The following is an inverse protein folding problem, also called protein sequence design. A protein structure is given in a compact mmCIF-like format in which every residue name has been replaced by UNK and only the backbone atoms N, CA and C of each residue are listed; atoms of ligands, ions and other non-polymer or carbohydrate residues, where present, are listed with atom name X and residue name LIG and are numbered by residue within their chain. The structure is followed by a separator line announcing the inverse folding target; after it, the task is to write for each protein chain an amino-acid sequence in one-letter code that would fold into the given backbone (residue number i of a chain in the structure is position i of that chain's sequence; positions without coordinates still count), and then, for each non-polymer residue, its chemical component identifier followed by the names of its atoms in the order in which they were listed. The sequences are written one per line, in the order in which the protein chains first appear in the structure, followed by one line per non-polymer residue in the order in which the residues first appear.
data_IF_296912256139
#
_entry.id   IF_296912256139
#
_cell.length_a   1.000
_cell.length_b   1.000
_cell.length_c   1.000
_cell.angle_alpha   90.00
_cell.angle_beta   90.00
_cell.angle_gamma   90.00
#
_symmetry.space_group_name_H-M   'P 1'
#
loop_
_entity.id
_entity.type
_entity.pdbx_description
1 polymer ?
#
# COMPACT_ATOMS: atom_id res chain seq x y z
N UNK A 1 -13.54 -26.65 35.77
CA UNK A 1 -15.18 -26.37 35.95
C UNK A 1 -14.95 -26.12 33.82
N UNK A 2 -15.85 -27.56 33.30
CA UNK A 2 -15.23 -27.81 32.11
C UNK A 2 -16.47 -27.33 31.04
N UNK A 3 -16.39 -25.72 29.85
CA UNK A 3 -17.29 -25.48 29.37
C UNK A 3 -17.99 -26.24 28.12
N UNK A 4 -18.88 -25.81 27.85
CA UNK A 4 -19.42 -26.60 26.18
C UNK A 4 -18.31 -25.66 25.00
N UNK A 5 -18.33 -25.95 24.26
CA UNK A 5 -18.16 -25.39 22.61
C UNK A 5 -18.71 -24.07 22.68
N UNK A 6 -20.21 -23.55 22.96
CA UNK A 6 -20.78 -22.73 22.75
C UNK A 6 -20.23 -21.59 23.54
N UNK A 7 -19.96 -21.92 24.58
CA UNK A 7 -19.31 -20.89 25.79
C UNK A 7 -18.27 -20.68 25.50
N UNK A 8 -17.37 -22.05 25.38
CA UNK A 8 -15.74 -21.73 25.31
C UNK A 8 -15.43 -20.41 23.83
N UNK A 9 -16.19 -20.44 22.46
CA UNK A 9 -16.31 -20.12 21.66
C UNK A 9 -16.46 -18.40 22.07
N UNK A 10 -17.84 -18.12 23.28
CA UNK A 10 -17.64 -16.83 23.90
C UNK A 10 -16.98 -16.26 24.29
N UNK A 11 -16.06 -17.25 25.37
CA UNK A 11 -15.07 -16.67 26.06
C UNK A 11 -13.96 -16.61 25.04
N UNK A 12 -13.40 -16.87 24.20
CA UNK A 12 -12.34 -16.13 23.19
C UNK A 12 -12.48 -14.97 22.53
N UNK A 13 -13.86 -14.98 22.04
CA UNK A 13 -14.50 -13.36 21.27
C UNK A 13 -14.71 -12.70 22.26
N UNK A 14 -14.89 -12.76 23.63
CA UNK A 14 -15.09 -12.03 24.49
C UNK A 14 -13.03 -11.25 25.22
N UNK A 15 -12.53 -12.43 24.76
CA UNK A 15 -10.86 -12.16 25.01
C UNK A 15 -10.31 -10.77 24.17
N UNK A 16 -10.88 -11.14 22.66
CA UNK A 16 -10.66 -10.01 21.49
C UNK A 16 -11.39 -8.66 21.90
N UNK A 17 -11.94 -8.66 22.39
CA UNK A 17 -12.78 -7.47 22.82
C UNK A 17 -12.15 -6.50 24.39
N UNK A 18 -11.25 -7.42 25.00
CA UNK A 18 -10.68 -6.70 26.01
C UNK A 18 -9.71 -6.59 25.93
N UNK A 19 -9.08 -6.75 24.53
CA UNK A 19 -7.35 -6.80 25.11
C UNK A 19 -7.25 -5.21 23.49
N UNK A 20 -5.54 -4.90 23.14
CA UNK A 20 -5.52 -4.02 22.31
C UNK A 20 -5.78 -4.02 21.26
N UNK A 21 -6.72 -3.65 19.89
CA UNK A 21 -7.15 -3.85 18.52
C UNK A 21 -5.36 -4.10 17.55
N UNK A 22 -4.07 -3.65 18.59
CA UNK A 22 -2.89 -4.38 17.79
C UNK A 22 -2.31 -5.38 17.89
N UNK A 23 -3.05 -6.25 19.02
CA UNK A 23 -2.34 -7.00 19.93
C UNK A 23 -2.71 -8.43 18.90
N UNK A 24 -1.33 -9.30 17.83
CA UNK A 24 -1.42 -10.73 17.74
C UNK A 24 -1.81 -11.81 18.75
N UNK A 25 -2.33 -12.73 18.50
CA UNK A 25 -2.34 -13.63 19.44
C UNK A 25 -2.76 -15.40 19.10
N UNK A 26 -2.35 -16.13 19.77
CA UNK A 26 -1.78 -17.67 19.66
C UNK A 26 -2.70 -18.26 20.75
N UNK A 27 -3.28 -19.01 20.19
CA UNK A 27 -4.26 -20.08 20.83
C UNK A 27 -3.60 -21.21 20.72
N UNK A 28 -3.06 -22.23 21.82
CA UNK A 28 -2.92 -23.18 21.65
C UNK A 28 -4.59 -24.37 22.75
N UNK A 29 -4.87 -25.11 21.81
CA UNK A 29 -5.56 -26.71 22.25
C UNK A 29 -4.84 -27.95 22.50
N UNK A 30 -5.01 -28.46 23.42
CA UNK A 30 -4.21 -29.62 24.18
C UNK A 30 -5.65 -30.66 24.28
N UNK A 31 -5.28 -31.70 23.95
CA UNK A 31 -6.33 -33.12 24.42
C UNK A 31 -6.31 -33.35 25.32
N UNK A 32 -7.04 -33.44 26.26
CA UNK A 32 -6.66 -33.65 27.51
C UNK A 32 -6.65 -35.56 27.84
N UNK A 33 -6.78 -36.48 26.76
CA UNK A 33 -6.79 -37.93 26.73
C UNK A 33 -5.93 -38.02 26.38
N UNK A 34 -5.41 -37.38 24.72
CA UNK A 34 -4.51 -37.65 23.75
C UNK A 34 -3.69 -36.75 23.50
N UNK A 35 -2.02 -37.13 23.57
CA UNK A 35 -1.26 -36.22 23.47
C UNK A 35 -1.34 -35.50 21.71
N UNK A 36 -2.67 -34.96 21.45
CA UNK A 36 -2.73 -34.22 20.64
C UNK A 36 -2.83 -32.64 20.99
N UNK A 37 -2.07 -31.72 19.99
CA UNK A 37 -2.33 -30.15 20.51
C UNK A 37 -1.80 -29.81 18.90
N UNK A 38 -2.71 -28.74 19.26
CA UNK A 38 -2.94 -28.06 17.67
C UNK A 38 -3.09 -26.25 17.96
N UNK A 39 -2.47 -25.67 17.71
CA UNK A 39 -1.65 -24.10 17.69
C UNK A 39 -2.70 -23.17 16.46
N UNK A 40 -3.16 -22.15 16.52
CA UNK A 40 -3.94 -21.37 15.62
C UNK A 40 -3.20 -19.79 16.55
N UNK A 41 -2.67 -19.03 15.25
CA UNK A 41 -2.29 -17.79 15.32
C UNK A 41 -3.57 -16.96 14.89
N UNK A 42 -4.67 -16.92 15.76
CA UNK A 42 -6.43 -16.30 15.55
C UNK A 42 -6.88 -16.99 17.23
N UNK A 43 -7.84 -16.00 17.63
CA UNK A 43 -8.64 -15.76 18.54
C UNK A 43 -9.89 -16.35 18.08
N UNK A 44 -9.78 -18.07 17.91
CA UNK A 44 -10.80 -18.84 17.63
C UNK A 44 -10.68 -20.71 17.80
N UNK A 45 -11.70 -21.17 18.17
CA UNK A 45 -11.74 -22.35 18.20
C UNK A 45 -11.78 -23.26 16.43
N UNK A 46 -11.39 -23.73 16.42
CA UNK A 46 -11.24 -24.01 15.10
C UNK A 46 -12.30 -25.49 15.40
N UNK A 47 -13.30 -25.42 13.46
CA UNK A 47 -14.98 -25.96 13.65
C UNK A 47 -14.41 -28.14 13.73
N UNK A 48 -12.78 -28.15 13.42
CA UNK A 48 -12.18 -29.19 12.83
C UNK A 48 -11.75 -30.03 14.35
N UNK A 49 -12.16 -29.50 15.37
CA UNK A 49 -11.40 -30.32 16.11
C UNK A 49 -11.99 -31.69 16.44
N UNK A 50 -11.85 -32.80 16.68
CA UNK A 50 -12.07 -34.37 17.17
C UNK A 50 -13.46 -33.87 18.64
N UNK A 51 -13.91 -34.61 18.48
CA UNK A 51 -14.94 -34.68 19.65
C UNK A 51 -13.82 -34.90 21.24
N UNK A 52 -14.20 -34.28 22.01
CA UNK A 52 -13.16 -34.74 22.92
C UNK A 52 -13.06 -33.41 23.98
N UNK A 53 -12.08 -33.59 25.17
CA UNK A 53 -11.99 -32.46 26.28
C UNK A 53 -10.48 -31.83 25.35
N UNK A 54 -10.64 -30.37 25.47
CA UNK A 54 -9.70 -29.65 25.57
C UNK A 54 -9.18 -28.68 26.66
N UNK A 55 -8.13 -28.33 26.72
CA UNK A 55 -7.26 -27.07 27.11
C UNK A 55 -6.89 -26.21 26.55
N UNK A 56 -7.63 -25.46 26.37
CA UNK A 56 -7.44 -23.97 25.43
C UNK A 56 -6.74 -23.04 26.40
N UNK A 57 -5.33 -23.10 25.82
CA UNK A 57 -4.03 -21.91 26.12
C UNK A 57 -3.97 -20.42 25.58
N UNK A 58 -4.69 -19.66 25.53
CA UNK A 58 -4.53 -18.12 24.98
C UNK A 58 -3.04 -17.54 25.38
N UNK A 59 -2.57 -17.15 24.32
CA UNK A 59 -1.26 -16.05 24.51
C UNK A 59 -1.18 -14.98 23.48
N UNK A 60 -1.02 -14.06 24.40
CA UNK A 60 -0.83 -12.53 23.48
C UNK A 60 0.93 -12.74 22.89
N UNK A 61 0.86 -11.69 21.68
CA UNK A 61 2.47 -12.01 21.26
C UNK A 61 1.94 -10.24 21.56
N UNK A 62 3.60 -9.56 21.75
CA UNK A 62 3.44 -8.86 21.78
C UNK A 62 5.35 -8.63 21.87
N UNK A 63 5.65 -6.98 21.13
CA UNK A 63 7.24 -7.13 21.00
C UNK A 63 8.34 -7.93 21.79
N UNK A 64 8.10 -7.83 23.05
CA UNK A 64 8.67 -8.70 24.03
C UNK A 64 8.73 -10.21 24.47
N UNK A 65 7.52 -10.61 23.64
CA UNK A 65 7.73 -12.23 23.58
C UNK A 65 6.16 -12.66 23.49
N UNK A 66 6.05 -13.85 24.19
CA UNK A 66 4.90 -14.38 24.17
C UNK A 66 4.30 -14.73 25.77
N UNK A 67 2.52 -13.85 25.98
CA UNK A 67 2.41 -14.05 27.06
C UNK A 67 0.88 -14.79 27.57
N UNK A 68 1.10 -15.33 28.41
CA UNK A 68 -0.41 -16.07 28.60
C UNK A 68 -1.57 -15.57 29.00
N UNK A 69 -2.37 -15.61 28.29
CA UNK A 69 -3.31 -14.07 28.62
C UNK A 69 -4.88 -14.89 29.51
N UNK A 70 -4.65 -16.21 29.10
CA UNK A 70 -5.85 -16.98 29.36
C UNK A 70 -6.00 -18.59 29.37
N UNK A 71 -6.45 -19.59 30.32
CA UNK A 71 -6.54 -20.82 30.30
C UNK A 71 -7.59 -21.49 30.51
N UNK A 72 -8.29 -22.39 29.85
CA UNK A 72 -9.75 -22.55 30.08
C UNK A 72 -9.98 -23.81 29.51
N UNK A 73 -10.81 -24.45 29.76
CA UNK A 73 -11.04 -26.50 29.37
C UNK A 73 -12.76 -26.32 29.08
N UNK A 74 -12.16 -26.72 27.71
CA UNK A 74 -13.36 -26.62 26.96
C UNK A 74 -14.03 -28.67 26.51
N UNK A 75 -15.43 -28.95 26.48
CA UNK A 75 -15.57 -29.82 25.75
C UNK A 75 -16.24 -30.05 23.96
N UNK A 76 -16.17 -30.51 23.27
CA UNK A 76 -16.31 -30.93 22.33
C UNK A 76 -17.03 -32.36 22.26
N UNK A 77 -18.63 -32.01 22.21
CA UNK A 77 -19.87 -33.41 22.11
C UNK A 77 -19.46 -34.19 21.25
N UNK A 78 -19.37 -35.73 21.60
CA UNK A 78 -19.23 -36.62 20.22
C UNK A 78 -20.91 -36.00 19.46
N UNK A 79 -21.10 -35.99 18.33
CA UNK A 79 -22.16 -35.68 17.27
C UNK A 79 -22.30 -37.36 17.38
N UNK A 80 -23.29 -37.75 18.01
CA UNK A 80 -24.53 -38.72 17.81
C UNK A 80 -25.23 -37.56 16.59
N UNK A 81 -25.24 -38.61 15.56
CA UNK A 81 -26.15 -37.96 13.88
C UNK A 81 -27.11 -36.86 14.21
N UNK A 82 -26.15 -35.71 14.29
CA UNK A 82 -27.42 -34.65 13.68
C UNK A 82 -26.43 -33.97 12.45
N UNK A 83 -27.01 -34.59 11.24
CA UNK A 83 -26.99 -34.37 9.79
C UNK A 83 -26.89 -35.78 8.93
N UNK A 84 -28.10 -36.11 8.65
CA UNK A 84 -28.57 -37.01 7.93
C UNK A 84 -30.27 -36.76 7.24
N UNK A 85 -30.06 -35.83 6.48
CA UNK A 85 -31.16 -35.56 4.91
C UNK A 85 -32.60 -35.91 5.98
N UNK A 86 -33.49 -34.38 5.04
CA UNK A 86 -34.57 -34.43 4.54
C UNK A 86 -35.22 -35.98 4.16
N UNK A 87 -36.79 -36.27 4.62
CA UNK A 87 -37.61 -37.57 4.33
C UNK A 87 -37.42 -36.93 2.91
N UNK A 88 -36.71 -38.23 1.78
CA UNK A 88 -36.87 -38.31 0.55
C UNK A 88 -37.72 -39.80 0.65
N UNK A 89 -39.24 -39.60 0.01
CA UNK A 89 -40.08 -40.02 -0.33
C UNK A 89 -39.73 -41.58 -0.20
N UNK A 90 -39.60 -42.74 0.13
CA UNK A 90 -39.80 -43.87 -0.01
C UNK A 90 -41.24 -44.19 -0.96
N UNK A 91 -41.02 -44.82 -2.06
CA UNK A 91 -42.11 -45.31 -2.91
C UNK A 91 -42.74 -46.19 -2.08
N UNK A 92 -43.77 -47.03 -2.09
CA UNK A 92 -44.55 -47.56 -1.60
C UNK A 92 -43.85 -49.26 -2.00
N UNK A 93 -43.42 -50.08 -0.95
CA UNK A 93 -42.92 -51.80 -0.59
C UNK A 93 -44.34 -52.11 -1.50
N UNK A 94 -44.11 -52.60 -3.11
CA UNK A 94 -44.97 -53.61 -3.52
C UNK A 94 -44.55 -54.87 -2.79
N UNK A 95 -45.81 -55.71 -2.15
CA UNK A 95 -45.62 -56.87 -1.48
C UNK A 95 -44.99 -58.26 -2.88
N UNK A 96 -43.98 -58.35 -2.87
CA UNK A 96 -43.60 -59.78 -3.97
C UNK A 96 -42.51 -60.80 -3.41
N UNK A 97 -42.89 -62.00 -3.09
CA UNK A 97 -42.67 -63.15 -3.22
C UNK A 97 -41.04 -63.45 -3.00
N UNK A 98 -40.75 -64.40 -2.27
CA UNK A 98 -39.94 -65.42 -2.01
C UNK A 98 -39.65 -65.92 -3.07
N UNK A 99 -38.60 -64.87 -4.01
CA UNK A 99 -38.09 -65.58 -5.04
C UNK A 99 -36.09 -65.79 -5.07
N UNK A 100 -36.00 -67.18 -5.38
CA UNK A 100 -35.10 -68.42 -4.81
C UNK A 100 -33.86 -67.42 -4.37
N UNK A 101 -32.65 -68.20 -3.71
CA UNK A 101 -31.45 -67.76 -3.02
C UNK A 101 -30.83 -66.68 -4.00
N UNK A 102 -31.01 -66.19 -4.02
CA UNK A 102 -30.13 -64.68 -4.31
C UNK A 102 -28.78 -64.52 -3.47
N UNK A 103 -27.50 -64.87 -3.87
CA UNK A 103 -26.38 -65.03 -2.94
C UNK A 103 -26.05 -63.59 -1.90
N UNK A 104 -26.95 -63.88 -0.69
CA UNK A 104 -27.14 -62.49 -0.61
C UNK A 104 -25.89 -61.51 0.02
N UNK A 105 -24.59 -62.35 -0.06
CA UNK A 105 -23.20 -62.19 -0.26
C UNK A 105 -22.81 -60.85 -1.26
N UNK A 106 -22.86 -61.58 -2.38
CA UNK A 106 -23.04 -60.93 -3.79
C UNK A 106 -24.17 -59.49 -3.91
N UNK A 107 -25.05 -59.46 -3.25
CA UNK A 107 -26.04 -58.17 -3.34
C UNK A 107 -25.38 -57.97 -2.07
N UNK A 108 -24.71 -58.02 -1.18
CA UNK A 108 -24.36 -56.89 -0.20
C UNK A 108 -22.77 -56.40 -0.77
N UNK A 109 -21.67 -57.06 -1.08
CA UNK A 109 -20.92 -56.91 -2.38
C UNK A 109 -20.96 -55.63 -3.12
N UNK A 110 -22.16 -55.84 -3.71
CA UNK A 110 -22.26 -54.79 -5.33
C UNK A 110 -22.85 -53.74 -4.29
N UNK A 111 -23.62 -53.42 -2.97
CA UNK A 111 -24.02 -52.44 -2.46
C UNK A 111 -22.95 -51.83 -2.11
N UNK A 112 -21.99 -52.79 -1.40
CA UNK A 112 -20.96 -51.88 -0.78
C UNK A 112 -20.41 -50.88 -1.62
N UNK A 113 -19.95 -51.96 -3.06
CA UNK A 113 -18.77 -51.06 -4.58
C UNK A 113 -19.82 -49.85 -4.45
N UNK A 114 -21.25 -49.76 -4.58
CA UNK A 114 -21.96 -48.55 -5.45
C UNK A 114 -21.91 -47.81 -3.83
N UNK A 115 -21.70 -47.63 -2.80
CA UNK A 115 -21.66 -47.38 -1.51
C UNK A 115 -19.82 -46.01 -1.70
N UNK A 116 -19.01 -47.13 -1.91
CA UNK A 116 -17.91 -46.47 -2.46
C UNK A 116 -17.61 -45.54 -3.22
N UNK A 117 -17.91 -45.95 -4.21
CA UNK A 117 -18.38 -45.39 -5.50
C UNK A 117 -18.85 -43.92 -5.45
N UNK A 118 -20.17 -43.72 -4.50
CA UNK A 118 -20.55 -42.63 -4.24
C UNK A 118 -20.40 -41.80 -3.27
N UNK A 119 -18.77 -42.35 -2.13
CA UNK A 119 -18.45 -41.49 -1.49
C UNK A 119 -17.36 -41.46 -2.02
N UNK A 120 -16.83 -41.73 -3.14
CA UNK A 120 -15.59 -41.03 -3.96
C UNK A 120 -16.14 -39.92 -4.99
N UNK A 121 -17.31 -40.07 -5.82
CA UNK A 121 -17.97 -38.75 -6.11
C UNK A 121 -18.48 -38.04 -5.49
N UNK A 122 -18.86 -37.93 -4.33
CA UNK A 122 -18.91 -36.95 -3.01
C UNK A 122 -17.33 -36.21 -2.70
N UNK A 123 -16.59 -37.33 -2.35
CA UNK A 123 -15.18 -36.01 -1.96
C UNK A 123 -15.11 -35.75 -3.24
N UNK A 124 -15.05 -35.86 -4.32
CA UNK A 124 -14.50 -35.41 -5.59
C UNK A 124 -15.27 -34.03 -5.57
N UNK A 125 -16.69 -34.19 -5.73
CA UNK A 125 -17.45 -32.82 -5.55
C UNK A 125 -17.18 -31.71 -4.48
N UNK A 126 -16.82 -32.22 -3.23
CA UNK A 126 -15.99 -31.52 -2.15
C UNK A 126 -15.44 -30.33 -2.33
N UNK A 127 -14.21 -31.19 -3.09
CA UNK A 127 -12.66 -30.60 -3.29
C UNK A 127 -13.16 -29.86 -4.27
N UNK A 128 -14.09 -30.33 -5.78
CA UNK A 128 -13.93 -29.51 -6.89
C UNK A 128 -14.95 -28.05 -6.08
N UNK A 129 -16.00 -28.21 -4.81
CA UNK A 129 -16.61 -26.96 -4.51
C UNK A 129 -15.59 -26.07 -3.69
N UNK A 130 -14.88 -26.65 -3.05
CA UNK A 130 -13.40 -25.86 -1.94
C UNK A 130 -12.69 -25.58 -3.21
N UNK A 131 -12.28 -25.63 -4.30
CA UNK A 131 -11.35 -25.47 -4.96
C UNK A 131 -12.07 -23.87 -5.89
N UNK A 132 -13.16 -24.08 -5.90
CA UNK A 132 -13.90 -23.04 -6.68
C UNK A 132 -14.06 -21.88 -5.74
N UNK A 133 -14.65 -22.03 -4.38
CA UNK A 133 -14.65 -21.26 -3.10
C UNK A 133 -13.44 -20.59 -3.35
N UNK A 134 -12.11 -21.17 -3.06
CA UNK A 134 -10.67 -20.57 -2.89
C UNK A 134 -10.63 -19.94 -4.18
N UNK A 135 -10.69 -20.16 -6.30
CA UNK A 135 -10.51 -19.45 -6.93
C UNK A 135 -11.76 -17.86 -6.74
N UNK A 136 -12.51 -18.50 -6.34
CA UNK A 136 -13.64 -17.13 -6.20
C UNK A 136 -13.53 -15.92 -5.00
N UNK A 137 -12.49 -16.92 -4.08
CA UNK A 137 -12.25 -15.61 -2.76
C UNK A 137 -11.11 -14.67 -3.38
N UNK A 138 -9.86 -15.54 -3.87
CA UNK A 138 -8.79 -14.95 -4.28
C UNK A 138 -9.07 -13.70 -5.38
N UNK A 139 -10.09 -14.06 -6.60
CA UNK A 139 -10.88 -12.53 -7.82
C UNK A 139 -11.15 -12.02 -6.63
N UNK A 140 -11.78 -12.11 -5.77
CA UNK A 140 -12.76 -11.29 -5.12
C UNK A 140 -11.76 -9.93 -4.11
N UNK A 141 -10.62 -10.66 -3.65
CA UNK A 141 -9.59 -10.41 -3.18
C UNK A 141 -8.62 -9.21 -4.52
N UNK A 142 -8.44 -9.81 -5.04
CA UNK A 142 -7.37 -9.14 -6.23
C UNK A 142 -8.32 -7.67 -7.12
N UNK A 143 -10.00 -7.94 -6.86
CA UNK A 143 -10.75 -6.93 -7.26
C UNK A 143 -10.94 -5.78 -6.22
N UNK A 144 -11.13 -6.28 -5.26
CA UNK A 144 -11.05 -5.14 -3.66
C UNK A 144 -9.89 -4.83 -3.97
N UNK A 145 -8.69 -5.39 -4.24
CA UNK A 145 -7.38 -4.51 -3.67
C UNK A 145 -7.47 -3.46 -5.08
N UNK A 146 -7.79 -3.59 -6.64
CA UNK A 146 -7.34 -3.40 -7.78
C UNK A 146 -8.40 -1.73 -7.82
N UNK A 147 -9.77 -2.03 -7.14
CA UNK A 147 -10.30 -0.92 -6.82
C UNK A 147 -9.94 0.20 -5.50
N UNK A 148 -9.39 -0.49 -4.92
CA UNK A 148 -8.15 0.07 -3.36
C UNK A 148 -7.56 0.91 -4.43
N UNK A 149 -6.57 0.23 -4.87
CA UNK A 149 -5.46 1.39 -5.89
C UNK A 149 -6.20 2.22 -6.51
N UNK A 150 -7.51 1.89 -7.72
CA UNK A 150 -7.91 2.89 -8.28
C UNK A 150 -8.28 4.00 -7.45
N UNK A 151 -8.67 4.01 -6.15
CA UNK A 151 -9.65 4.99 -5.88
C UNK A 151 -8.36 6.09 -5.06
N UNK A 152 -7.47 5.12 -4.59
CA UNK A 152 -5.86 6.02 -4.46
C UNK A 152 -5.61 7.00 -5.15
N UNK A 153 -5.40 6.51 -6.69
CA UNK A 153 -4.70 7.18 -7.88
C UNK A 153 -5.85 8.46 -8.42
N UNK A 154 -7.45 7.91 -8.37
CA UNK A 154 -7.91 9.02 -8.38
C UNK A 154 -7.88 10.43 -7.25
N UNK A 155 -7.99 10.02 -6.22
CA UNK A 155 -8.05 10.73 -5.13
C UNK A 155 -6.52 11.80 -4.91
N UNK A 156 -4.95 10.98 -5.59
CA UNK A 156 -4.20 11.90 -5.89
C UNK A 156 -3.92 12.48 -7.26
N UNK A 157 -4.72 11.81 -8.81
CA UNK A 157 -4.97 12.57 -9.30
C UNK A 157 -5.62 14.05 -8.95
N UNK A 158 -6.50 13.94 -8.29
CA UNK A 158 -7.46 15.12 -8.25
C UNK A 158 -6.95 16.04 -7.11
N UNK A 159 -6.54 15.71 -6.37
CA UNK A 159 -4.68 16.41 -5.57
C UNK A 159 -4.18 17.19 -6.49
N UNK A 160 -3.80 16.66 -7.28
CA UNK A 160 -2.60 16.97 -8.49
C UNK A 160 -3.50 18.25 -9.34
N UNK A 161 -4.99 17.64 -9.44
CA UNK A 161 -5.40 18.72 -10.77
C UNK A 161 -5.85 20.14 -9.49
N UNK A 162 -6.47 20.07 -8.51
CA UNK A 162 -6.24 20.94 -8.02
C UNK A 162 -5.11 21.94 -7.58
N UNK A 163 -3.67 21.41 -7.14
CA UNK A 163 -2.63 22.15 -6.97
C UNK A 163 -2.59 22.76 -8.11
N UNK A 164 -2.73 22.25 -9.26
CA UNK A 164 -2.16 22.67 -10.93
C UNK A 164 -2.89 24.04 -11.04
N UNK A 165 -4.47 24.08 -11.04
CA UNK A 165 -5.01 24.71 -10.86
C UNK A 165 -5.08 26.02 -10.08
N UNK A 166 -4.83 25.73 -9.05
CA UNK A 166 -3.83 26.70 -7.69
C UNK A 166 -2.89 27.62 -8.66
N UNK A 167 -1.79 26.91 -9.16
CA UNK A 167 -0.65 27.33 -9.53
C UNK A 167 -0.66 28.30 -10.88
N UNK A 168 -1.47 27.61 -11.46
CA UNK A 168 -2.32 28.11 -13.00
C UNK A 168 -2.96 29.60 -12.84
N UNK A 169 -3.75 29.75 -11.70
CA UNK A 169 -4.13 31.16 -11.04
C UNK A 169 -2.94 32.03 -10.68
N UNK A 170 -2.34 31.48 -9.49
CA UNK A 170 -1.47 32.15 -9.36
C UNK A 170 -0.04 32.76 -10.43
N UNK A 171 -0.04 32.22 -11.31
CA UNK A 171 0.72 32.33 -12.65
C UNK A 171 0.16 33.69 -13.00
N UNK A 172 -1.51 33.72 -13.58
CA UNK A 172 -2.27 34.91 -13.98
C UNK A 172 -1.84 35.75 -13.19
N UNK A 173 -1.71 35.80 -11.75
CA UNK A 173 -1.86 37.05 -11.03
C UNK A 173 -0.25 37.63 -11.30
N UNK A 174 0.33 36.80 -11.23
CA UNK A 174 1.67 37.17 -11.33
C UNK A 174 2.12 37.64 -12.88
N UNK A 175 1.07 37.45 -13.59
CA UNK A 175 1.69 38.35 -14.99
C UNK A 175 0.96 39.25 -15.20
N UNK A 176 -0.66 39.12 -14.33
CA UNK A 176 -1.02 40.52 -14.76
C UNK A 176 -0.20 41.76 -13.77
N UNK A 177 0.57 41.35 -12.57
CA UNK A 177 1.21 42.04 -11.87
C UNK A 177 2.55 42.68 -12.39
N UNK A 178 3.01 41.49 -13.08
CA UNK A 178 4.11 42.10 -14.00
C UNK A 178 3.89 42.85 -14.82
N UNK A 179 2.45 42.97 -15.59
CA UNK A 179 2.64 43.81 -16.70
C UNK A 179 1.68 44.99 -16.18
N UNK A 180 1.49 45.61 -14.87
CA UNK A 180 0.83 46.53 -14.78
C UNK A 180 2.28 46.63 -13.77
N UNK A 181 3.32 46.78 -12.99
CA UNK A 181 4.43 47.17 -12.98
C UNK A 181 4.87 47.36 -14.56
N UNK A 182 5.21 46.93 -15.47
CA UNK A 182 5.88 46.78 -16.70
C UNK A 182 5.52 48.24 -17.22
N UNK A 183 3.89 48.55 -17.06
CA UNK A 183 3.02 49.84 -17.66
C UNK A 183 3.65 51.00 -16.79
N UNK A 184 3.83 50.48 -15.29
CA UNK A 184 3.85 51.86 -14.84
C UNK A 184 5.68 52.12 -14.48
N UNK A 185 6.78 51.41 -14.97
CA UNK A 185 7.86 51.83 -15.26
C UNK A 185 7.83 52.55 -16.57
N UNK A 186 7.08 51.81 -17.76
CA UNK A 186 7.09 52.79 -18.92
C UNK A 186 6.46 53.99 -19.20
N UNK A 187 5.42 54.17 -18.04
CA UNK A 187 4.77 55.35 -17.95
C UNK A 187 6.09 56.75 -17.12
N UNK A 188 6.46 56.07 -16.04
CA UNK A 188 7.75 56.51 -15.56
C UNK A 188 8.35 56.99 -16.51
N UNK A 189 9.32 56.20 -17.22
CA UNK A 189 10.25 56.72 -18.21
C UNK A 189 9.68 57.84 -19.09
N UNK A 190 8.53 57.70 -19.81
CA UNK A 190 7.82 58.54 -20.80
C UNK A 190 7.57 59.51 -19.76
N UNK A 191 7.50 59.47 -18.37
CA UNK A 191 7.50 61.26 -17.67
C UNK A 191 8.69 62.10 -17.36
N UNK A 192 9.59 60.66 -17.20
CA UNK A 192 11.12 61.52 -16.97
C UNK A 192 11.54 61.95 -18.19
N UNK A 193 11.14 61.29 -19.68
CA UNK A 193 12.22 61.57 -20.90
C UNK A 193 11.20 62.93 -21.20
N UNK A 194 10.17 62.91 -20.99
CA UNK A 194 9.02 64.39 -21.31
C UNK A 194 9.49 65.57 -20.69
N UNK A 195 10.36 65.53 -19.26
CA UNK A 195 10.33 66.32 -18.38
C UNK A 195 12.11 66.76 -19.00
N UNK A 196 12.80 66.03 -19.18
CA UNK A 196 14.40 65.83 -19.77
C UNK A 196 14.42 67.03 -21.28
N UNK A 197 13.09 67.21 -22.20
CA UNK A 197 13.15 67.91 -22.70
C UNK A 197 13.41 69.29 -22.82
N UNK A 198 13.77 70.01 -22.03
CA UNK A 198 14.33 71.22 -21.21
C UNK A 198 15.55 71.32 -21.24
N UNK A 199 16.01 71.42 -22.93
CA UNK A 199 17.35 71.89 -23.21
C UNK A 199 18.83 71.88 -22.79
N UNK A 200 19.10 70.52 -22.67
CA UNK A 200 20.19 70.38 -22.67
C UNK A 200 20.59 68.76 -23.22
N UNK A 201 21.46 68.64 -24.70
CA UNK A 201 21.11 67.19 -25.38
C UNK A 201 22.13 65.78 -25.10
N UNK A 202 21.31 64.87 -24.61
CA UNK A 202 21.77 63.64 -24.33
C UNK A 202 23.16 63.54 -24.45
N UNK A 203 24.22 63.46 -24.22
CA UNK A 203 25.60 63.26 -24.14
C UNK A 203 25.46 61.72 -23.65
N UNK A 204 25.72 60.94 -24.87
CA UNK A 204 26.17 59.34 -24.92
C UNK A 204 27.02 59.36 -24.36
N UNK A 205 28.30 60.48 -24.53
CA UNK A 205 29.65 59.98 -23.80
C UNK A 205 29.72 59.91 -22.40
N UNK A 206 28.85 61.33 -21.47
CA UNK A 206 28.77 60.93 -20.48
C UNK A 206 28.11 59.90 -19.94
N UNK A 207 26.83 59.21 -20.86
CA UNK A 207 26.01 57.99 -20.27
C UNK A 207 27.22 56.72 -20.02
N UNK A 208 28.17 56.74 -21.03
CA UNK A 208 29.06 55.76 -20.53
C UNK A 208 29.93 55.58 -19.53
N UNK A 209 30.41 56.64 -18.75
CA UNK A 209 31.29 56.66 -17.96
C UNK A 209 30.09 56.23 -16.86
N UNK A 210 29.15 56.00 -17.05
CA UNK A 210 27.89 55.90 -15.70
C UNK A 210 28.51 53.81 -15.54
N UNK A 211 29.31 53.67 -14.51
CA UNK A 211 28.92 52.29 -13.74
C UNK A 211 28.07 51.50 -13.88
N UNK A 212 26.53 52.22 -13.78
CA UNK A 212 25.65 51.14 -14.28
C UNK A 212 25.53 50.78 -15.65
N UNK A 213 25.49 52.13 -16.15
CA UNK A 213 24.72 52.29 -18.03
C UNK A 213 26.29 50.89 -17.97
N UNK A 214 26.98 50.99 -18.33
CA UNK A 214 28.36 49.77 -18.53
C UNK A 214 27.60 48.23 -17.74
N UNK A 215 27.03 48.49 -16.98
CA UNK A 215 26.49 47.05 -16.31
C UNK A 215 25.92 46.27 -16.88
N UNK A 216 24.70 47.37 -17.06
CA UNK A 216 23.20 47.02 -17.82
C UNK A 216 23.81 46.54 -19.67
N UNK A 217 24.79 47.37 -20.37
CA UNK A 217 25.42 47.27 -21.42
C UNK A 217 26.11 45.57 -21.44
N UNK A 218 26.88 45.26 -20.25
CA UNK A 218 27.34 43.87 -20.50
C UNK A 218 26.65 42.99 -20.08
N UNK A 219 26.03 43.50 -19.31
CA UNK A 219 24.53 41.88 -19.08
C UNK A 219 23.65 41.72 -20.18
N UNK A 220 23.50 42.65 -21.28
CA UNK A 220 22.57 42.66 -22.66
C UNK A 220 23.74 42.37 -23.71
N UNK A 221 25.17 42.24 -23.14
CA UNK A 221 25.88 41.61 -24.34
C UNK A 221 26.59 40.36 -23.80
N UNK A 222 26.08 40.16 -22.59
CA UNK A 222 26.35 38.43 -21.90
C UNK A 222 27.72 37.95 -21.43
N UNK A 223 28.71 40.05 -21.22
CA UNK A 223 29.47 39.75 -20.53
C UNK A 223 29.78 40.23 -18.98
N UNK A 224 29.07 38.98 -18.20
CA UNK A 224 29.24 39.11 -16.75
C UNK A 224 30.71 40.04 -15.99
N UNK A 225 30.73 41.29 -15.83
CA UNK A 225 32.00 41.93 -15.14
C UNK A 225 31.18 41.85 -13.80
N UNK A 226 32.58 41.08 -13.17
CA UNK A 226 31.90 40.63 -11.61
C UNK A 226 32.04 41.59 -10.51
N UNK A 227 31.16 41.36 -10.34
CA UNK A 227 31.03 42.56 -9.17
C UNK A 227 31.94 42.65 -7.92
N UNK A 228 32.74 44.10 -8.19
CA UNK A 228 33.64 44.57 -7.05
C UNK A 228 32.77 45.22 -5.75
N UNK A 229 32.66 44.43 -5.32
CA UNK A 229 32.04 45.07 -3.70
C UNK A 229 33.33 44.60 -2.85
N UNK A 230 34.55 45.71 -2.70
CA UNK A 230 35.66 45.57 -1.90
C UNK A 230 34.56 46.79 -1.06
N UNK A 231 34.92 46.71 0.29
CA UNK A 231 36.04 47.09 0.87
C UNK A 231 36.34 46.19 2.12
N UNK A 232 37.01 44.81 2.14
CA UNK A 232 37.54 44.44 3.03
C UNK A 232 38.03 42.72 2.66
N UNK A 233 39.21 42.65 2.58
CA UNK A 233 39.74 41.14 2.65
C UNK A 233 39.19 40.48 1.02
N UNK A 234 40.67 40.25 0.38
CA UNK A 234 40.54 40.18 -0.52
C UNK A 234 40.53 38.50 -0.76
N UNK A 235 40.06 37.91 -1.46
CA UNK A 235 40.13 36.33 -1.62
C UNK A 235 41.46 36.48 -2.71
N UNK A 236 42.82 35.87 -2.02
CA UNK A 236 43.82 35.71 -2.67
C UNK A 236 43.22 34.67 -4.03
N UNK A 237 43.88 35.47 -5.34
CA UNK A 237 43.96 34.82 -6.60
C UNK A 237 44.42 33.21 -6.13
N UNK A 238 45.18 32.68 -5.57
CA UNK A 238 45.20 30.97 -5.12
C UNK A 238 44.40 30.59 -4.31
N UNK A 239 43.67 30.98 -3.71
CA UNK A 239 42.43 30.42 -3.29
C UNK A 239 41.69 30.40 -4.74
N UNK A 240 41.10 30.52 -5.57
CA UNK A 240 40.19 30.74 -6.78
C UNK A 240 41.05 29.80 -7.82
N UNK A 241 42.57 29.55 -7.54
CA UNK A 241 42.94 28.68 -8.56
C UNK A 241 43.29 27.61 -7.80
N UNK A 242 42.75 26.87 -6.67
CA UNK A 242 42.58 25.83 -5.76
C UNK A 242 41.63 25.12 -5.58
N UNK A 243 40.24 26.29 -5.74
CA UNK A 243 38.90 25.71 -6.32
C UNK A 243 38.90 25.60 -7.37
N UNK A 244 39.02 26.34 -8.44
CA UNK A 244 39.37 25.36 -9.64
C UNK A 244 39.96 24.13 -10.08
N UNK A 245 41.23 23.96 -9.40
CA UNK A 245 41.97 22.54 -9.42
C UNK A 245 41.26 21.78 -8.66
N UNK A 246 40.80 22.18 -7.37
CA UNK A 246 39.88 21.11 -6.90
C UNK A 246 38.73 20.24 -7.46
N UNK A 247 38.21 21.22 -8.60
CA UNK A 247 37.11 21.24 -9.14
C UNK A 247 38.09 19.96 -10.53
N UNK A 248 39.41 19.89 -10.87
CA UNK A 248 39.78 19.64 -12.35
C UNK A 248 40.13 18.63 -11.65
N UNK A 249 40.93 17.99 -10.84
CA UNK A 249 40.92 16.70 -10.02
C UNK A 249 40.25 15.31 -9.12
N UNK A 250 38.93 15.68 -9.76
CA UNK A 250 38.64 14.76 -9.00
C UNK A 250 38.72 13.70 -10.17
N UNK A 251 39.00 12.91 -8.92
CA UNK A 251 39.26 11.64 -9.69
C UNK A 251 37.79 10.55 -10.29
N UNK A 252 37.36 10.21 -11.40
CA UNK A 252 36.45 9.74 -11.94
C UNK A 252 36.37 8.94 -11.17
N UNK A 253 34.94 8.46 -10.36
CA UNK A 253 34.47 7.81 -9.21
C UNK A 253 33.61 6.92 -10.89
N UNK A 254 33.38 5.92 -11.00
CA UNK A 254 33.68 4.78 -12.25
C UNK A 254 31.94 4.67 -11.59
N UNK A 255 30.92 5.05 -12.73
CA UNK A 255 29.79 4.70 -12.69
C UNK A 255 28.64 5.55 -12.71
N UNK A 256 28.74 6.80 -13.01
CA UNK A 256 27.87 7.95 -13.13
C UNK A 256 28.05 9.12 -14.43
N UNK A 257 26.66 8.65 -15.26
CA UNK A 257 27.26 9.32 -16.69
C UNK A 257 26.89 10.53 -16.17
N UNK A 258 27.91 11.70 -16.85
CA UNK A 258 27.69 13.27 -16.78
C UNK A 258 26.69 13.58 -17.27
N UNK A 259 26.13 13.81 -16.22
CA UNK A 259 24.45 14.75 -16.48
C UNK A 259 24.81 16.27 -16.80
N UNK A 260 25.39 16.99 -16.77
CA UNK A 260 25.73 18.25 -17.53
C UNK A 260 26.18 18.27 -19.31
N UNK A 261 27.19 16.82 -19.26
CA UNK A 261 26.80 16.97 -20.78
C UNK A 261 25.48 16.71 -21.55
N UNK A 262 24.54 15.66 -21.05
CA UNK A 262 23.59 15.99 -21.41
C UNK A 262 22.36 16.64 -21.62
N UNK A 263 22.70 17.97 -20.67
CA UNK A 263 21.95 19.18 -20.63
C UNK A 263 22.72 19.79 -21.69
N UNK A 264 24.00 19.96 -22.18
CA UNK A 264 24.43 21.02 -23.32
C UNK A 264 23.83 20.28 -24.14
N UNK A 265 23.80 18.73 -24.66
CA UNK A 265 23.56 18.13 -26.23
C UNK A 265 21.84 18.44 -26.26
N UNK A 266 20.99 18.37 -25.03
CA UNK A 266 20.12 18.67 -25.53
C UNK A 266 19.56 20.10 -26.45
N UNK A 267 20.42 20.94 -26.37
CA UNK A 267 20.03 22.50 -26.93
C UNK A 267 20.23 22.43 -28.39
N UNK A 268 20.30 21.71 -29.19
CA UNK A 268 20.44 21.90 -31.11
C UNK A 268 18.48 20.99 -31.30
#
# INVERSE_FOLDING_TARGET
MTLDLKSARKMIAHLATSTSPDSSYRVEFAHTKSEMTFSIKKLSIPGNLPPGIYRAQVYEITDEGEQPLSNFEFSIPLKEDSELQNPVSLPPQVPVEIQAPKDLNLTILLELRKQDQVAHENERQIWETKLDAFRALHEAELRRLNESHKAEIDRINKDWEYKLEITKNNQVLLEAERTKLSKAIESRIKGELKNTNTSEGFDLTKALENPLVLSILGKSLGLEVPNVSTPSGGMDMGQIMQLASSLMNQPSSSGGTNSIMEILSRGK
#
